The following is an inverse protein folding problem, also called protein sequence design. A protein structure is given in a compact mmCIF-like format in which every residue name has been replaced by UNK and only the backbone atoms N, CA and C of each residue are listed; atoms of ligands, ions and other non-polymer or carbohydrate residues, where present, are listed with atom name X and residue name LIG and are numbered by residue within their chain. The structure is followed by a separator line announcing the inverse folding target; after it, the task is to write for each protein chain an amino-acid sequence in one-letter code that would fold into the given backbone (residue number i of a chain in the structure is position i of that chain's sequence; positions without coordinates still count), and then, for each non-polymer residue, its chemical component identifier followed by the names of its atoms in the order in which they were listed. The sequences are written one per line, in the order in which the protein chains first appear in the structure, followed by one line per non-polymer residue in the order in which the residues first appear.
data_IF_642763846491
#
_entry.id   IF_642763846491
#
_cell.length_a   1.000
_cell.length_b   1.000
_cell.length_c   1.000
_cell.angle_alpha   90.00
_cell.angle_beta   90.00
_cell.angle_gamma   90.00
#
_symmetry.space_group_name_H-M   'P 1'
#
loop_
_entity.id
_entity.type
_entity.pdbx_description
1 polymer ?
#
# COMPACT_ATOMS: atom_id res chain seq x y z
N UNK A 1 -0.52 64.46 8.36
CA UNK A 1 -0.71 63.44 8.00
C UNK A 1 -0.02 63.50 6.27
N UNK A 2 1.57 63.06 6.05
CA UNK A 2 2.00 62.17 5.28
C UNK A 2 0.94 61.42 4.32
N UNK A 3 0.33 61.88 2.92
CA UNK A 3 -0.76 60.91 2.31
C UNK A 3 0.17 60.01 1.88
N UNK A 4 -0.29 58.91 2.03
CA UNK A 4 1.17 57.64 1.30
C UNK A 4 0.20 57.68 -0.14
N UNK A 5 1.21 57.26 -1.26
CA UNK A 5 0.61 57.50 -2.40
C UNK A 5 -0.21 56.37 -3.18
N UNK A 6 -0.65 56.35 -3.59
CA UNK A 6 -1.95 55.57 -4.04
C UNK A 6 -1.63 54.45 -4.91
N UNK A 7 -0.65 54.87 -5.93
CA UNK A 7 0.08 54.14 -6.57
C UNK A 7 0.57 52.67 -6.43
N UNK A 8 1.63 53.32 -5.12
CA UNK A 8 2.23 52.42 -4.16
C UNK A 8 1.50 51.31 -3.58
N UNK A 9 -0.01 52.01 -2.68
CA UNK A 9 -1.05 50.83 -2.04
C UNK A 9 -1.22 50.53 -2.39
N UNK A 10 -1.91 50.96 -3.91
CA UNK A 10 -2.71 49.23 -5.29
C UNK A 10 -1.44 48.27 -5.26
N UNK A 11 -0.14 48.88 -5.66
CA UNK A 11 0.83 47.91 -5.99
C UNK A 11 1.09 46.76 -5.23
N UNK A 12 1.26 47.47 -3.65
CA UNK A 12 1.02 46.58 -2.62
C UNK A 12 -0.21 45.54 -2.06
N UNK A 13 -1.38 46.43 -2.46
CA UNK A 13 -2.35 45.56 -2.07
C UNK A 13 -2.29 44.28 -3.05
N UNK A 14 -2.28 44.61 -4.00
CA UNK A 14 -2.53 43.44 -5.54
C UNK A 14 -1.43 42.66 -5.31
N UNK A 15 -0.44 43.22 -4.76
CA UNK A 15 0.79 41.69 -4.73
C UNK A 15 0.83 40.84 -3.56
N UNK A 16 0.12 41.43 -2.65
CA UNK A 16 -0.04 40.78 -1.29
C UNK A 16 -1.61 39.92 -1.65
N UNK A 17 -2.52 40.35 -2.22
CA UNK A 17 -4.07 39.49 -2.61
C UNK A 17 -3.49 38.66 -3.60
N UNK A 18 -2.51 38.60 -4.77
CA UNK A 18 -2.03 37.83 -5.62
C UNK A 18 -1.56 36.56 -4.71
N UNK A 19 -0.24 36.81 -3.73
CA UNK A 19 0.29 35.52 -2.99
C UNK A 19 -0.45 34.68 -1.94
N UNK A 20 -1.41 35.23 -1.75
CA UNK A 20 -2.68 34.75 -0.68
C UNK A 20 -3.59 34.02 -1.70
N UNK A 21 -3.71 34.35 -3.01
CA UNK A 21 -4.69 33.70 -4.18
C UNK A 21 -3.62 32.43 -4.58
N UNK A 22 -2.56 32.92 -4.69
CA UNK A 22 -1.49 31.92 -5.49
C UNK A 22 -0.79 30.52 -4.71
N UNK A 23 -0.53 30.53 -3.08
CA UNK A 23 -0.23 30.24 -2.59
C UNK A 23 -1.27 28.54 -1.83
N UNK A 24 -2.50 28.34 -2.02
CA UNK A 24 -3.44 27.70 -1.81
C UNK A 24 -3.29 26.82 -3.22
N UNK A 25 -3.38 27.35 -4.19
CA UNK A 25 -3.08 27.02 -5.58
C UNK A 25 -2.06 26.15 -5.52
N UNK A 26 -0.70 26.51 -5.27
CA UNK A 26 0.88 25.69 -5.32
C UNK A 26 0.21 24.53 -4.19
N UNK A 27 -0.30 24.88 -2.99
CA UNK A 27 -0.39 23.92 -1.61
C UNK A 27 -0.87 22.52 -2.26
N UNK A 28 -2.13 22.93 -2.83
CA UNK A 28 -3.02 22.17 -3.49
C UNK A 28 -2.30 21.20 -4.41
N UNK A 29 -1.49 22.11 -5.55
CA UNK A 29 -0.93 21.33 -6.66
C UNK A 29 -0.04 19.83 -5.80
N UNK A 30 0.76 20.63 -5.04
CA UNK A 30 1.46 19.76 -4.10
C UNK A 30 0.89 18.30 -3.77
N UNK A 31 0.05 18.83 -2.94
CA UNK A 31 -1.21 17.57 -2.47
C UNK A 31 -1.65 16.72 -3.38
N UNK A 32 -2.16 17.14 -4.62
CA UNK A 32 -2.59 15.84 -5.53
C UNK A 32 -1.67 15.23 -6.24
N UNK A 33 -0.24 15.73 -5.92
CA UNK A 33 0.91 15.09 -6.63
C UNK A 33 0.95 14.26 -5.73
N UNK A 34 1.15 14.40 -4.78
CA UNK A 34 1.66 13.27 -3.41
C UNK A 34 0.47 12.65 -3.16
N UNK A 35 -0.66 12.77 -3.09
CA UNK A 35 -2.37 11.66 -3.28
C UNK A 35 -1.70 10.99 -4.29
N UNK A 36 -1.31 11.46 -5.59
CA UNK A 36 -1.81 10.51 -6.78
C UNK A 36 -0.21 9.73 -6.75
N UNK A 37 0.48 9.59 -5.90
CA UNK A 37 1.80 9.05 -5.96
C UNK A 37 1.81 8.12 -5.11
N UNK A 38 1.05 8.67 -3.28
CA UNK A 38 1.04 7.70 -2.61
C UNK A 38 -0.17 6.58 -3.12
N UNK A 39 -1.25 7.41 -3.60
CA UNK A 39 -2.35 6.00 -4.16
C UNK A 39 -1.77 5.06 -5.06
N UNK A 40 -0.88 5.80 -6.25
CA UNK A 40 0.10 4.71 -7.00
C UNK A 40 1.23 3.52 -5.64
N UNK A 41 1.31 4.21 -4.96
CA UNK A 41 2.20 3.22 -3.85
C UNK A 41 1.08 2.12 -3.67
N UNK A 42 0.17 2.72 -2.86
CA UNK A 42 -1.14 1.97 -2.52
C UNK A 42 -1.30 0.86 -3.40
N UNK A 43 -1.70 0.85 -4.62
CA UNK A 43 -2.05 -0.06 -5.60
C UNK A 43 -0.99 -1.04 -5.89
N UNK A 44 0.26 -0.76 -5.30
CA UNK A 44 1.77 -1.10 -5.61
C UNK A 44 1.61 -1.95 -4.56
N UNK A 45 1.62 -1.65 -3.56
CA UNK A 45 1.33 -2.44 -2.10
C UNK A 45 0.39 -3.44 -2.10
N UNK A 46 -1.01 -3.12 -2.37
CA UNK A 46 -2.45 -4.03 -2.67
C UNK A 46 -1.94 -5.21 -3.64
N UNK A 47 -1.27 -5.03 -4.61
CA UNK A 47 -1.38 -5.93 -5.66
C UNK A 47 -0.44 -6.92 -5.22
N UNK A 48 0.94 -6.55 -4.63
CA UNK A 48 1.75 -7.28 -4.08
C UNK A 48 1.31 -8.39 -2.93
N UNK A 49 0.49 -7.58 -2.03
CA UNK A 49 0.03 -7.84 -1.22
C UNK A 49 -0.53 -9.66 -1.67
N UNK A 50 -1.76 -9.00 -2.33
CA UNK A 50 -2.57 -9.84 -2.84
C UNK A 50 -1.61 -11.07 -3.69
N UNK A 51 -0.94 -10.85 -4.66
CA UNK A 51 0.01 -12.03 -4.93
C UNK A 51 0.77 -12.78 -3.75
N UNK A 52 1.65 -11.82 -2.29
CA UNK A 52 1.80 -13.02 -1.60
C UNK A 52 1.04 -13.83 -0.93
N UNK A 53 -0.25 -13.01 -0.81
CA UNK A 53 -1.58 -13.84 -0.40
C UNK A 53 -2.23 -15.28 -1.09
N UNK A 54 -1.63 -15.44 -2.44
CA UNK A 54 -2.23 -16.34 -3.73
C UNK A 54 -0.95 -17.41 -3.45
N UNK A 55 0.72 -17.04 -3.21
CA UNK A 55 1.79 -17.95 -3.08
C UNK A 55 1.48 -18.63 -1.65
N UNK A 56 1.17 -17.71 -0.75
CA UNK A 56 0.63 -18.42 0.53
C UNK A 56 -0.21 -19.75 0.59
N UNK A 57 -1.27 -19.02 0.07
CA UNK A 57 -2.31 -19.93 -0.08
C UNK A 57 -2.13 -21.41 -1.33
N UNK A 58 -1.02 -21.18 -2.39
CA UNK A 58 -0.70 -22.37 -2.93
C UNK A 58 0.06 -22.90 -2.06
N UNK A 59 1.40 -22.56 -1.20
CA UNK A 59 2.33 -22.99 -0.37
C UNK A 59 1.30 -24.01 0.65
N UNK A 60 0.40 -23.06 1.54
CA UNK A 60 -0.49 -23.91 2.55
C UNK A 60 -1.19 -25.25 2.09
N UNK A 61 -1.48 -25.18 0.45
CA UNK A 61 -2.37 -26.50 -0.16
C UNK A 61 -1.30 -27.33 0.09
N UNK A 62 -0.15 -26.78 -0.56
CA UNK A 62 1.21 -28.12 -1.35
C UNK A 62 1.25 -28.51 0.61
N UNK A 63 1.76 -28.02 1.44
CA UNK A 63 1.83 -28.15 2.93
C UNK A 63 1.08 -29.64 3.11
N UNK A 64 -0.60 -29.00 3.15
CA UNK A 64 -1.66 -29.67 3.55
C UNK A 64 -1.69 -31.02 2.98
N UNK A 65 -1.21 -31.27 1.60
CA UNK A 65 -1.18 -32.70 0.79
C UNK A 65 0.29 -33.17 1.40
N UNK A 66 0.90 -32.77 1.52
CA UNK A 66 2.16 -33.03 2.17
C UNK A 66 2.55 -34.10 3.29
N UNK A 67 1.79 -33.32 4.32
CA UNK A 67 1.09 -33.71 5.34
C UNK A 67 0.05 -34.99 5.27
N UNK A 68 -1.00 -34.85 4.52
CA UNK A 68 -1.76 -36.37 3.93
C UNK A 68 -1.70 -36.94 3.75
N UNK A 69 -0.22 -37.25 2.98
CA UNK A 69 0.67 -38.07 2.33
C UNK A 69 1.83 -38.86 3.19
N UNK A 70 1.86 -37.69 4.37
CA UNK A 70 2.63 -38.37 5.08
C UNK A 70 2.17 -39.26 6.17
N UNK A 71 1.18 -39.10 6.80
CA UNK A 71 -0.06 -39.55 7.32
C UNK A 71 -0.21 -41.14 7.08
N UNK A 72 -0.70 -40.91 5.70
CA UNK A 72 -0.82 -42.18 4.94
C UNK A 72 0.20 -42.80 4.83
N UNK A 73 1.21 -42.84 4.80
CA UNK A 73 2.47 -43.46 5.01
C UNK A 73 2.78 -44.12 6.13
N UNK A 74 2.87 -43.26 7.18
CA UNK A 74 2.89 -43.98 8.51
C UNK A 74 2.17 -44.98 8.99
N UNK A 75 0.74 -44.74 8.43
CA UNK A 75 -0.51 -45.86 9.13
C UNK A 75 -0.40 -46.86 8.19
N UNK A 76 -0.05 -46.94 7.45
CA UNK A 76 0.43 -47.86 6.18
C UNK A 76 1.80 -48.72 6.74
N UNK A 77 2.52 -48.23 7.18
CA UNK A 77 3.86 -48.53 7.95
C UNK A 77 3.94 -49.20 9.42
N UNK A 78 2.59 -48.96 10.33
CA UNK A 78 2.17 -49.16 11.36
C UNK A 78 1.50 -50.31 11.09
N UNK A 79 0.46 -50.25 9.98
CA UNK A 79 -0.23 -51.75 9.73
C UNK A 79 0.64 -52.80 9.67
N UNK A 80 1.48 -52.40 8.25
CA UNK A 80 2.53 -53.73 8.19
C UNK A 80 3.23 -53.88 9.35
N UNK A 81 3.83 -53.67 10.23
CA UNK A 81 4.44 -53.73 11.55
C UNK A 81 3.68 -54.61 12.38
N UNK A 82 2.01 -53.87 12.05
CA UNK A 82 1.30 -54.95 13.32
C UNK A 82 1.23 -56.45 12.48
N UNK A 83 1.36 -56.52 11.44
CA UNK A 83 1.10 -57.69 10.83
C UNK A 83 1.76 -58.77 11.16
N UNK A 84 3.38 -58.42 10.99
CA UNK A 84 4.77 -58.66 11.15
C UNK A 84 4.71 -59.32 12.65
N UNK A 85 3.77 -58.64 13.26
CA UNK A 85 4.36 -59.15 14.84
C UNK A 85 3.29 -60.07 15.28
N UNK A 86 2.57 -60.24 14.62
CA UNK A 86 1.18 -61.25 14.94
C UNK A 86 1.91 -62.94 13.78
#
# INVERSE_FOLDING_TARGET
MSQVNQQITDAVTQSNVKVVAEAPAMALGNVYQTAAHSTGLMFENSVNAQSQQNILAQTATTQGVMQIYSFDTVSDAISISKILEA
#
